data_IF_248938268710
#
_entry.id   IF_248938268710
#
_cell.length_a   1.000
_cell.length_b   1.000
_cell.length_c   1.000
_cell.angle_alpha   90.00
_cell.angle_beta   90.00
_cell.angle_gamma   90.00
#
_symmetry.space_group_name_H-M   'P 1'
#
loop_
_entity.id
_entity.type
_entity.pdbx_description
1 polymer ?
#
# COMPACT_ATOMS: atom_id res chain seq x y z
N UNK A 1 26.84 -28.14 59.34
CA UNK A 1 25.28 -27.80 58.97
C UNK A 1 24.58 -28.88 58.67
N UNK A 2 23.10 -28.56 59.44
CA UNK A 2 23.03 -29.62 59.78
C UNK A 2 21.98 -30.00 58.01
N UNK A 3 21.47 -31.56 57.72
CA UNK A 3 20.61 -31.97 56.23
C UNK A 3 19.94 -31.44 55.73
N UNK A 4 19.17 -30.52 56.96
CA UNK A 4 17.92 -30.21 56.81
C UNK A 4 18.12 -28.05 56.53
N UNK A 5 18.90 -27.98 56.83
CA UNK A 5 19.31 -26.80 56.25
C UNK A 5 19.59 -26.41 54.81
N UNK A 6 20.60 -26.94 54.59
CA UNK A 6 21.22 -27.48 53.18
C UNK A 6 19.91 -27.97 51.90
N UNK A 7 18.90 -28.42 52.08
CA UNK A 7 17.46 -29.16 51.74
C UNK A 7 16.94 -27.86 51.21
N UNK A 8 16.74 -26.92 52.21
CA UNK A 8 15.67 -25.66 52.36
C UNK A 8 16.57 -24.66 51.62
N UNK A 9 17.70 -24.74 51.30
CA UNK A 9 18.76 -23.35 50.94
C UNK A 9 18.27 -24.76 49.72
N UNK A 10 18.56 -24.99 49.26
CA UNK A 10 18.68 -25.68 47.77
C UNK A 10 17.28 -25.88 47.45
N UNK A 11 15.95 -25.59 48.15
CA UNK A 11 14.64 -25.71 47.05
C UNK A 11 14.55 -24.47 47.04
N UNK A 12 14.86 -23.79 48.06
CA UNK A 12 14.86 -21.74 47.56
C UNK A 12 15.59 -21.43 46.62
N UNK A 13 16.65 -21.69 46.63
CA UNK A 13 17.34 -21.46 45.24
C UNK A 13 17.06 -22.27 43.76
N UNK A 14 16.49 -23.37 43.83
CA UNK A 14 15.88 -24.17 42.52
C UNK A 14 14.53 -23.24 42.64
N UNK A 15 13.64 -22.36 43.42
CA UNK A 15 12.90 -22.02 43.26
C UNK A 15 12.89 -20.56 42.69
N UNK A 16 13.60 -20.17 43.05
CA UNK A 16 14.30 -18.70 42.82
C UNK A 16 14.74 -18.61 41.33
N UNK A 17 15.52 -19.54 40.63
CA UNK A 17 15.34 -19.91 39.30
C UNK A 17 14.62 -20.51 38.60
N UNK A 18 13.68 -21.00 39.26
CA UNK A 18 12.34 -20.93 38.65
C UNK A 18 11.72 -19.89 37.92
N UNK A 19 11.32 -19.12 39.19
CA UNK A 19 10.28 -17.44 39.14
C UNK A 19 11.60 -17.04 38.01
N UNK A 20 13.00 -16.82 38.15
CA UNK A 20 13.27 -15.84 37.44
C UNK A 20 13.70 -16.54 35.77
N UNK A 21 13.65 -17.63 35.63
CA UNK A 21 13.25 -18.16 34.20
C UNK A 21 12.17 -17.74 33.79
N UNK A 22 11.11 -18.34 34.52
CA UNK A 22 9.42 -18.06 34.43
C UNK A 22 9.69 -17.08 33.97
N UNK A 23 9.85 -15.30 34.73
CA UNK A 23 9.74 -14.05 34.71
C UNK A 23 10.66 -13.45 33.40
N UNK A 24 12.03 -14.01 33.18
CA UNK A 24 12.55 -13.73 32.06
C UNK A 24 11.80 -14.01 30.39
N UNK A 25 11.39 -15.55 30.63
CA UNK A 25 10.45 -15.55 29.61
C UNK A 25 9.27 -14.83 29.20
N UNK A 26 8.81 -14.73 29.96
CA UNK A 26 7.43 -13.84 30.08
C UNK A 26 7.74 -12.07 29.42
N UNK A 27 8.86 -12.06 30.06
CA UNK A 27 9.25 -10.06 30.12
C UNK A 27 10.20 -10.02 28.83
N UNK A 28 10.05 -10.43 27.66
CA UNK A 28 10.70 -10.46 26.32
C UNK A 28 9.48 -10.03 25.23
N UNK A 29 9.15 -8.61 24.95
CA UNK A 29 8.17 -8.74 24.00
C UNK A 29 8.09 -8.87 22.86
N UNK A 30 9.33 -9.52 23.00
CA UNK A 30 10.07 -9.55 21.22
C UNK A 30 10.51 -10.83 21.03
N UNK A 31 9.93 -11.98 22.00
CA UNK A 31 10.65 -13.09 21.97
C UNK A 31 9.13 -14.03 21.02
N UNK A 32 7.98 -13.53 20.93
CA UNK A 32 7.09 -14.29 20.51
C UNK A 32 7.45 -14.25 18.58
N UNK A 33 7.70 -16.01 18.13
CA UNK A 33 7.82 -16.78 17.09
C UNK A 33 6.22 -16.10 16.44
N UNK A 34 5.83 -15.43 16.24
CA UNK A 34 4.91 -14.68 14.50
C UNK A 34 4.85 -15.60 13.99
N UNK A 35 3.83 -16.40 13.79
CA UNK A 35 3.54 -16.72 12.04
C UNK A 35 2.74 -16.51 11.55
N UNK A 36 2.04 -16.68 10.13
CA UNK A 36 0.99 -16.52 9.56
C UNK A 36 0.00 -17.19 10.25
N UNK A 37 -0.35 -18.58 10.43
CA UNK A 37 -1.35 -19.40 11.29
C UNK A 37 -1.84 -18.17 12.21
N UNK A 38 -0.83 -17.41 13.19
CA UNK A 38 -1.80 -16.83 14.32
C UNK A 38 -2.88 -15.82 13.79
N UNK A 39 -2.71 -15.35 12.50
CA UNK A 39 -3.69 -14.43 12.40
C UNK A 39 -5.34 -15.33 11.65
N UNK A 40 -5.12 -16.36 11.44
CA UNK A 40 -6.34 -17.01 10.87
C UNK A 40 -6.62 -16.89 9.33
N UNK A 41 -7.61 -16.98 9.00
CA UNK A 41 -7.98 -16.06 7.49
C UNK A 41 -7.85 -14.83 7.53
N UNK A 42 -6.84 -14.43 7.15
CA UNK A 42 -6.27 -12.92 6.91
C UNK A 42 -5.89 -12.68 6.05
N UNK A 43 -6.07 -11.41 5.30
CA UNK A 43 -5.50 -10.85 4.39
C UNK A 43 -4.69 -10.00 4.25
N UNK A 44 -3.27 -10.59 3.64
CA UNK A 44 -2.27 -9.73 3.86
C UNK A 44 -1.92 -8.78 2.10
N UNK A 45 -1.96 -7.88 2.25
CA UNK A 45 -2.01 -7.36 1.05
C UNK A 45 -0.69 -6.34 0.94
N UNK A 46 -0.66 -5.29 -0.43
CA UNK A 46 0.75 -4.22 -0.79
C UNK A 46 -0.62 -2.98 -1.13
N UNK A 47 -0.48 -2.00 -1.32
CA UNK A 47 -0.87 -0.79 -1.95
C UNK A 47 -0.49 0.46 -2.43
N UNK A 48 -1.30 0.57 -3.23
CA UNK A 48 -0.31 1.49 -4.19
C UNK A 48 -1.43 2.78 -4.33
N UNK A 49 -0.69 3.85 -5.22
CA UNK A 49 -1.89 5.16 -5.85
C UNK A 49 -1.32 5.35 -7.18
N UNK A 50 -2.60 5.88 -7.82
CA UNK A 50 -2.20 5.90 -9.05
C UNK A 50 -0.89 6.62 -9.66
N UNK A 51 -0.65 7.88 -8.99
CA UNK A 51 0.36 9.11 -9.74
C UNK A 51 1.10 8.50 -8.97
N UNK A 52 1.58 7.68 -7.83
CA UNK A 52 2.74 7.53 -7.62
C UNK A 52 3.30 6.51 -8.05
N UNK A 53 2.69 5.67 -8.84
CA UNK A 53 3.17 4.12 -10.03
C UNK A 53 2.88 4.43 -11.25
N UNK A 54 2.08 4.69 -11.63
CA UNK A 54 1.35 4.33 -13.20
C UNK A 54 2.19 5.13 -14.17
N UNK A 55 2.83 6.31 -13.81
CA UNK A 55 3.41 7.15 -14.98
C UNK A 55 2.68 7.27 -16.25
N UNK A 56 2.77 7.46 -17.50
CA UNK A 56 2.31 7.50 -18.35
C UNK A 56 1.70 8.81 -18.69
N UNK A 57 1.90 9.75 -18.15
CA UNK A 57 1.18 11.19 -17.63
C UNK A 57 0.17 11.87 -18.54
N UNK A 58 0.96 11.67 -20.32
CA UNK A 58 0.26 12.29 -21.26
C UNK A 58 -0.14 11.33 -21.93
N UNK A 59 -0.36 9.76 -22.01
CA UNK A 59 -0.72 8.88 -22.79
C UNK A 59 -2.12 8.38 -22.62
N UNK A 60 -2.68 8.04 -23.88
CA UNK A 60 -3.36 7.42 -24.39
C UNK A 60 -4.96 8.39 -23.85
N UNK A 61 -5.12 9.62 -23.71
CA UNK A 61 -5.62 10.90 -23.45
C UNK A 61 -6.28 10.83 -22.00
N UNK A 62 -5.67 10.72 -21.52
CA UNK A 62 -4.81 11.00 -19.75
C UNK A 62 -4.92 12.43 -19.80
N UNK A 63 -6.14 13.46 -18.74
CA UNK A 63 -5.96 14.38 -18.90
C UNK A 63 -4.67 15.23 -17.68
N UNK A 64 -4.44 16.25 -17.28
CA UNK A 64 -3.26 16.66 -16.37
C UNK A 64 -4.61 16.73 -14.98
N UNK A 65 -3.47 16.26 -13.82
CA UNK A 65 -3.74 16.17 -12.42
C UNK A 65 -3.64 17.25 -12.02
N UNK A 66 -3.95 17.67 -10.84
CA UNK A 66 -3.34 18.87 -9.69
C UNK A 66 -1.76 18.45 -9.22
N UNK A 67 -1.18 16.90 -9.34
CA UNK A 67 -0.35 16.64 -9.02
C UNK A 67 1.03 17.18 -10.57
N UNK A 68 0.33 16.90 -11.17
CA UNK A 68 1.20 16.81 -12.58
C UNK A 68 1.08 18.57 -13.09
N UNK A 69 -0.19 19.36 -12.74
CA UNK A 69 0.32 20.54 -12.52
C UNK A 69 1.69 21.13 -11.40
N UNK A 70 1.45 20.60 -10.15
CA UNK A 70 2.44 21.12 -8.84
C UNK A 70 3.21 20.89 -9.54
N UNK A 71 3.63 19.45 -9.50
CA UNK A 71 5.11 19.30 -10.10
C UNK A 71 5.48 19.88 -10.67
N UNK A 72 4.89 20.06 -11.89
CA UNK A 72 5.35 20.45 -13.22
C UNK A 72 6.24 22.63 -12.84
N UNK A 73 4.73 23.20 -11.86
CA UNK A 73 4.79 24.32 -11.73
C UNK A 73 5.84 24.64 -10.77
N UNK A 74 5.36 23.58 -9.55
CA UNK A 74 6.33 23.95 -8.55
C UNK A 74 7.26 23.21 -8.03
N UNK A 75 8.16 22.90 -9.09
CA UNK A 75 9.16 21.63 -8.89
C UNK A 75 9.91 22.06 -7.29
N UNK A 76 10.40 23.23 -7.42
CA UNK A 76 11.35 23.63 -6.09
C UNK A 76 10.52 22.61 -4.64
N UNK A 77 9.35 22.67 -4.21
CA UNK A 77 8.68 22.22 -3.79
C UNK A 77 8.30 20.41 -3.65
N UNK A 78 9.26 19.68 -4.43
CA UNK A 78 10.04 18.10 -4.69
C UNK A 78 11.16 18.34 -3.70
N UNK A 79 11.72 17.54 -3.24
CA UNK A 79 12.72 17.94 -2.22
C UNK A 79 13.68 17.46 -3.00
N UNK A 80 13.80 16.84 -4.48
CA UNK A 80 14.79 16.47 -5.54
C UNK A 80 13.99 16.78 -7.08
N UNK A 81 13.19 17.64 -7.06
CA UNK A 81 12.90 18.12 -8.00
C UNK A 81 11.59 17.07 -8.99
N UNK A 82 11.99 15.92 -8.96
CA UNK A 82 10.95 14.79 -9.37
C UNK A 82 9.56 15.61 -10.05
N UNK A 83 8.93 14.55 -11.00
CA UNK A 83 7.60 14.40 -11.05
C UNK A 83 7.41 13.07 -11.11
N UNK A 84 5.62 12.56 -11.32
CA UNK A 84 5.47 11.46 -11.83
C UNK A 84 5.04 11.10 -13.37
N UNK A 85 5.78 11.76 -13.99
CA UNK A 85 5.58 11.45 -15.65
C UNK A 85 5.96 9.93 -15.32
N UNK A 86 6.90 9.67 -15.33
CA UNK A 86 6.89 7.91 -15.42
C UNK A 86 6.74 7.13 -14.20
N UNK A 87 7.18 7.60 -13.42
CA UNK A 87 7.11 6.73 -11.82
C UNK A 87 7.69 5.51 -11.56
N UNK A 88 7.09 4.62 -11.62
CA UNK A 88 7.26 3.23 -11.40
C UNK A 88 7.24 2.63 -12.89
N UNK A 89 6.21 3.39 -13.77
CA UNK A 89 6.33 2.51 -15.48
C UNK A 89 5.03 1.48 -15.01
N UNK A 90 4.31 1.85 -14.12
CA UNK A 90 2.87 0.70 -13.95
C UNK A 90 2.02 0.53 -14.94
N UNK A 91 2.15 1.62 -15.54
CA UNK A 91 0.98 1.76 -16.40
C UNK A 91 1.44 0.68 -17.63
N UNK A 92 2.74 0.35 -18.19
CA UNK A 92 3.15 -0.08 -19.11
C UNK A 92 3.46 -1.60 -18.73
N UNK A 93 3.99 -1.57 -16.89
CA UNK A 93 4.31 -2.76 -16.35
C UNK A 93 3.71 -3.42 -15.32
N UNK A 94 2.61 -3.29 -15.68
CA UNK A 94 1.64 -3.80 -14.43
C UNK A 94 1.53 -5.49 -14.23
N UNK A 95 1.59 -5.96 -15.35
CA UNK A 95 1.52 -7.43 -16.57
C UNK A 95 3.24 -8.36 -15.81
N UNK A 96 3.83 -7.79 -15.14
CA UNK A 96 5.15 -8.07 -14.79
C UNK A 96 5.21 -8.00 -13.16
N UNK A 97 4.69 -6.56 -12.46
CA UNK A 97 4.38 -6.43 -11.07
C UNK A 97 3.81 -7.15 -10.51
N UNK A 98 2.61 -7.47 -10.88
CA UNK A 98 1.27 -7.92 -10.27
C UNK A 98 1.29 -9.02 -9.77
N UNK A 99 1.78 -10.33 -10.86
CA UNK A 99 2.34 -11.73 -10.20
C UNK A 99 3.74 -11.74 -9.34
N UNK A 100 4.48 -11.08 -9.17
CA UNK A 100 5.76 -10.39 -8.30
C UNK A 100 4.98 -10.40 -7.00
N UNK A 101 3.60 -9.73 -6.74
CA UNK A 101 3.00 -9.24 -5.74
C UNK A 101 2.37 -10.82 -5.36
N UNK A 102 1.80 -11.58 -6.05
CA UNK A 102 1.05 -12.90 -5.73
C UNK A 102 2.38 -13.60 -5.36
N UNK A 103 3.30 -13.84 -5.91
CA UNK A 103 4.80 -14.90 -5.57
C UNK A 103 4.92 -14.24 -4.70
N UNK A 104 5.05 -13.04 -3.95
CA UNK A 104 5.84 -13.03 -2.49
C UNK A 104 4.83 -13.46 -1.58
N UNK A 105 3.74 -14.18 -2.11
CA UNK A 105 2.68 -14.62 -0.76
C UNK A 105 1.27 -13.76 -0.38
N UNK A 106 1.21 -12.55 -1.13
CA UNK A 106 -0.08 -11.66 -0.43
C UNK A 106 -1.19 -12.37 -1.23
N UNK A 107 -2.50 -11.55 -0.97
CA UNK A 107 -4.16 -12.31 -1.24
C UNK A 107 -4.65 -10.67 -1.77
N UNK A 108 -4.29 -9.95 -0.93
CA UNK A 108 -4.72 -8.66 -1.88
C UNK A 108 -3.99 -7.48 -2.06
N UNK A 109 -4.20 -6.91 -3.57
CA UNK A 109 -3.71 -6.33 -4.17
C UNK A 109 -4.71 -4.31 -3.92
N UNK A 110 -4.16 -3.25 -2.95
CA UNK A 110 -5.23 -2.30 -2.74
C UNK A 110 -4.17 -1.64 -4.42
N UNK A 111 -5.47 -1.03 -5.04
CA UNK A 111 -4.94 0.16 -5.81
C UNK A 111 -6.09 1.39 -5.93
N UNK A 112 -5.10 2.74 -6.76
CA UNK A 112 -6.33 3.57 -7.03
C UNK A 112 -6.74 3.75 -8.23
N UNK A 113 -7.73 4.10 -8.83
CA UNK A 113 -8.19 4.93 -10.18
C UNK A 113 -7.52 6.06 -10.18
N UNK A 114 -6.76 6.40 -11.34
CA UNK A 114 -6.67 7.82 -11.61
C UNK A 114 -7.46 8.88 -12.51
N UNK A 115 -8.57 9.56 -11.80
CA UNK A 115 -9.50 9.76 -12.55
C UNK A 115 -9.29 10.81 -13.55
N UNK A 116 -8.28 11.65 -13.99
CA UNK A 116 -7.94 12.36 -14.87
C UNK A 116 -7.51 11.51 -16.03
N UNK A 117 -7.33 10.17 -15.80
CA UNK A 117 -7.30 9.14 -16.60
C UNK A 117 -8.46 8.28 -17.63
N UNK A 118 -9.59 7.95 -16.37
CA UNK A 118 -10.61 7.56 -16.90
C UNK A 118 -11.48 9.23 -17.57
N UNK A 119 -11.58 10.40 -16.53
CA UNK A 119 -12.62 11.26 -17.03
C UNK A 119 -11.29 12.61 -17.67
N UNK A 120 -10.90 12.99 -18.36
CA UNK A 120 -9.99 14.36 -18.43
C UNK A 120 -9.96 14.89 -18.34
N UNK A 121 -11.14 15.72 -18.49
CA UNK A 121 -12.02 16.92 -18.05
C UNK A 121 -12.69 17.10 -16.98
N UNK A 122 -12.36 15.72 -15.77
CA UNK A 122 -12.90 15.05 -14.72
C UNK A 122 -14.21 15.20 -14.52
N UNK A 123 -15.74 15.60 -15.81
CA UNK A 123 -16.47 15.27 -15.88
C UNK A 123 -17.09 14.63 -17.75
N UNK A 124 -18.41 14.19 -17.54
CA UNK A 124 -18.35 13.65 -18.50
C UNK A 124 -18.09 12.55 -19.54
N UNK A 125 -17.04 12.54 -20.41
CA UNK A 125 -16.57 12.41 -21.24
C UNK A 125 -15.56 10.91 -20.89
N UNK A 126 -15.74 9.96 -20.92
CA UNK A 126 -15.03 8.67 -20.62
C UNK A 126 -13.91 8.35 -21.47
N UNK A 127 -13.09 8.65 -21.31
CA UNK A 127 -11.63 7.45 -22.13
C UNK A 127 -11.57 6.03 -21.90
N UNK A 128 -12.42 5.64 -23.12
CA UNK A 128 -12.17 4.16 -22.99
C UNK A 128 -10.83 3.35 -22.77
N UNK A 129 -10.12 3.96 -23.28
CA UNK A 129 -8.15 3.36 -23.29
C UNK A 129 -8.34 3.04 -21.73
N UNK A 130 -8.37 4.33 -21.19
CA UNK A 130 -8.40 3.86 -19.61
C UNK A 130 -8.81 3.40 -18.70
N UNK A 131 -10.25 2.82 -19.50
CA UNK A 131 -11.63 2.08 -18.74
C UNK A 131 -10.96 0.52 -19.35
N UNK A 132 -10.12 0.08 -20.40
CA UNK A 132 -9.41 -0.96 -21.00
C UNK A 132 -8.30 -1.09 -20.09
N UNK A 133 -7.21 -0.07 -19.81
CA UNK A 133 -6.13 -0.54 -18.99
C UNK A 133 -6.55 -1.18 -17.26
N UNK A 134 -7.33 -0.50 -16.47
CA UNK A 134 -7.93 -1.08 -15.67
C UNK A 134 -8.48 -1.88 -15.61
N UNK A 135 -9.46 -2.36 -16.70
CA UNK A 135 -10.10 -3.87 -16.48
C UNK A 135 -8.74 -4.69 -16.65
N UNK A 136 -8.04 -4.56 -17.64
CA UNK A 136 -6.83 -5.46 -18.10
C UNK A 136 -6.13 -5.56 -16.41
N UNK A 137 -5.56 -4.09 -15.76
CA UNK A 137 -5.18 -4.44 -14.48
C UNK A 137 -5.82 -5.42 -13.51
N UNK A 138 -7.11 -5.25 -13.05
CA UNK A 138 -8.19 -5.97 -12.60
C UNK A 138 -8.22 -7.45 -12.84
N UNK A 139 -8.19 -7.57 -14.13
CA UNK A 139 -8.30 -8.70 -15.00
C UNK A 139 -6.97 -9.28 -14.00
N UNK A 140 -5.67 -9.22 -14.29
CA UNK A 140 -4.37 -9.96 -14.27
C UNK A 140 -4.28 -9.58 -12.23
N UNK A 141 -5.13 -8.88 -11.89
CA UNK A 141 -5.05 -9.70 -10.33
C UNK A 141 -5.48 -10.45 -9.81
N UNK A 142 -7.07 -10.84 -10.34
CA UNK A 142 -7.42 -11.72 -9.88
C UNK A 142 -7.08 -13.54 -10.83
N UNK A 143 -6.48 -13.25 -12.33
CA UNK A 143 -5.86 -14.10 -12.74
C UNK A 143 -4.30 -14.84 -11.84
N UNK A 144 -3.86 -13.88 -10.99
CA UNK A 144 -3.27 -14.18 -9.79
C UNK A 144 -3.44 -14.54 -8.75
N UNK A 145 -4.73 -14.72 -8.38
CA UNK A 145 -5.07 -15.06 -7.19
C UNK A 145 -4.73 -13.71 -6.03
N UNK A 146 -5.01 -12.48 -6.63
CA UNK A 146 -4.86 -11.30 -5.70
C UNK A 146 -6.06 -10.27 -5.67
N UNK A 147 -7.25 -10.15 -4.95
CA UNK A 147 -8.38 -9.49 -4.78
C UNK A 147 -8.24 -8.15 -4.67
N UNK A 148 -8.68 -7.50 -5.86
CA UNK A 148 -8.08 -6.06 -5.94
C UNK A 148 -9.10 -5.28 -5.04
N UNK A 149 -8.56 -4.13 -4.02
CA UNK A 149 -9.25 -3.47 -3.20
C UNK A 149 -8.69 -2.43 -3.87
N UNK A 150 -10.33 -1.42 -4.36
CA UNK A 150 -10.39 -0.02 -5.11
C UNK A 150 -10.48 1.13 -4.48
N UNK A 151 -8.90 2.28 -4.37
CA UNK A 151 -9.58 3.51 -3.93
C UNK A 151 -10.25 4.03 -5.31
N UNK A 152 -11.28 5.09 -5.07
CA UNK A 152 -11.84 5.66 -5.86
C UNK A 152 -11.01 7.05 -6.50
N UNK A 153 -10.42 7.76 -5.32
CA UNK A 153 -9.83 9.06 -5.17
C UNK A 153 -8.86 8.41 -4.36
N UNK A 154 -7.30 9.15 -5.00
CA UNK A 154 -6.38 9.15 -4.14
C UNK A 154 -5.69 10.21 -4.17
N UNK A 155 -6.13 11.71 -4.13
CA UNK A 155 -5.68 12.85 -4.45
C UNK A 155 -4.96 13.38 -5.67
N UNK A 156 -5.52 12.87 -6.64
CA UNK A 156 -5.08 12.72 -7.91
C UNK A 156 -6.08 13.66 -8.68
N UNK A 157 -6.57 14.92 -8.16
CA UNK A 157 -7.86 15.59 -8.68
C UNK A 157 -7.36 15.65 -10.37
N UNK A 158 -8.52 15.86 -11.05
CA UNK A 158 -8.04 16.33 -12.98
C UNK A 158 -8.41 18.38 -12.39
N UNK A 159 -7.33 18.47 -13.30
CA UNK A 159 -6.43 20.08 -13.15
C UNK A 159 -7.98 20.54 -13.57
N UNK A 160 -8.75 20.38 -14.60
CA UNK A 160 -9.64 20.59 -15.16
C UNK A 160 -11.22 21.33 -13.89
N UNK A 161 -10.95 20.40 -12.68
CA UNK A 161 -11.72 20.75 -12.03
C UNK A 161 -11.42 21.68 -10.79
N UNK A 162 -10.07 21.47 -10.77
CA UNK A 162 -9.23 22.10 -9.87
C UNK A 162 -9.51 23.71 -10.33
N UNK A 163 -9.18 24.00 -11.62
CA UNK A 163 -9.37 25.26 -12.38
C UNK A 163 -11.08 26.15 -12.15
N UNK A 164 -11.95 24.94 -11.42
CA UNK A 164 -13.11 25.23 -11.22
C UNK A 164 -13.22 25.42 -10.00
N UNK A 165 -12.26 25.35 -9.26
CA UNK A 165 -12.33 25.82 -7.36
C UNK A 165 -12.39 24.63 -6.88
N UNK A 166 -11.89 23.23 -7.51
CA UNK A 166 -11.80 21.95 -6.99
C UNK A 166 -12.61 21.66 -5.88
N UNK A 167 -12.21 20.82 -4.74
CA UNK A 167 -12.70 20.78 -3.27
C UNK A 167 -13.53 21.54 -2.40
N UNK A 168 -12.86 23.07 -2.83
CA UNK A 168 -13.73 23.86 -1.92
C UNK A 168 -15.35 24.83 -3.11
N UNK A 169 -15.43 23.74 -3.95
CA UNK A 169 -16.79 24.13 -4.85
C UNK A 169 -17.49 23.34 -4.74
N UNK A 170 -18.85 23.28 -4.23
CA UNK A 170 -19.53 22.10 -3.99
C UNK A 170 -20.64 21.88 -5.20
N UNK A 171 -20.34 22.35 -6.85
CA UNK A 171 -20.50 22.07 -7.78
C UNK A 171 -20.08 20.92 -8.40
N UNK A 172 -18.75 20.49 -7.71
CA UNK A 172 -17.41 18.89 -7.86
C UNK A 172 -17.72 18.45 -6.93
#
# INVERSE_FOLDING_TARGET
MLRRDFLRLLGLTATALGIENYVRADLNPFSANINASDFGEFWWGVATAAYQIEGAAFEDGKGPSIWDTFTHKKRLKIRDRSNGDIACDFYHRYDSDIPLTANLGFNAFRLSLSWPRLLPDGINEVNIKALDYYQRVIDTCLEHGLTPWITLYHWDLPQALEDKGGWINRDI
#
